data_IF_807084095682
#
_entry.id   IF_807084095682
#
_cell.length_a   1.000
_cell.length_b   1.000
_cell.length_c   1.000
_cell.angle_alpha   90.00
_cell.angle_beta   90.00
_cell.angle_gamma   90.00
#
_symmetry.space_group_name_H-M   'P 1'
#
loop_
_entity.id
_entity.type
_entity.pdbx_description
1 polymer ?
#
# COMPACT_ATOMS: atom_id res chain seq x y z
N UNK A 1 -8.43 -28.57 -14.27
CA UNK A 1 -7.91 -27.29 -13.74
C UNK A 1 -8.31 -27.57 -12.16
N UNK A 2 -7.42 -27.80 -11.30
CA UNK A 2 -7.80 -27.98 -10.24
C UNK A 2 -7.33 -26.45 -9.40
N UNK A 3 -8.32 -25.81 -8.85
CA UNK A 3 -8.02 -24.60 -8.06
C UNK A 3 -7.68 -25.00 -6.51
N UNK A 4 -6.69 -24.52 -5.89
CA UNK A 4 -6.35 -24.25 -4.70
C UNK A 4 -7.39 -23.61 -3.52
N UNK A 5 -7.83 -24.47 -2.47
CA UNK A 5 -8.87 -23.64 -1.70
C UNK A 5 -8.08 -22.43 -1.03
N UNK A 6 -6.48 -22.35 -1.02
CA UNK A 6 -6.30 -21.03 -0.20
C UNK A 6 -6.19 -19.71 -1.81
N UNK A 7 -6.39 -20.26 -2.45
CA UNK A 7 -6.52 -19.03 -3.91
C UNK A 7 -8.43 -18.76 -3.76
N UNK A 8 -9.20 -19.82 -3.72
CA UNK A 8 -10.86 -19.55 -3.38
C UNK A 8 -10.77 -18.44 -2.63
N UNK A 9 -9.71 -18.74 -0.92
CA UNK A 9 -10.02 -17.97 0.09
C UNK A 9 -9.78 -16.46 -0.31
N UNK A 10 -8.61 -15.91 -0.97
CA UNK A 10 -8.11 -15.20 -1.48
C UNK A 10 -8.93 -13.90 -1.89
N UNK A 11 -9.44 -14.95 -3.08
CA UNK A 11 -10.42 -14.11 -4.17
C UNK A 11 -11.89 -14.18 -3.61
N UNK A 12 -12.25 -15.16 -2.87
CA UNK A 12 -13.32 -14.77 -2.00
C UNK A 12 -13.20 -13.19 -1.34
N UNK A 13 -12.06 -13.43 -0.42
CA UNK A 13 -11.40 -11.95 0.57
C UNK A 13 -11.61 -10.99 -0.27
N UNK A 14 -10.76 -10.47 -1.25
CA UNK A 14 -10.91 -9.25 -2.07
C UNK A 14 -11.94 -9.10 -2.63
N UNK A 15 -13.35 -9.97 -3.56
CA UNK A 15 -14.61 -9.26 -3.30
C UNK A 15 -15.21 -8.88 -2.37
N UNK A 16 -15.48 -9.40 -0.85
CA UNK A 16 -15.44 -8.76 0.12
C UNK A 16 -15.00 -7.60 0.81
N UNK A 17 -14.07 -7.07 0.11
CA UNK A 17 -13.18 -5.67 0.49
C UNK A 17 -13.37 -4.43 -0.59
N UNK A 18 -14.04 -5.06 -1.66
CA UNK A 18 -14.48 -3.82 -2.97
C UNK A 18 -15.15 -2.74 -2.22
N UNK A 19 -14.97 -1.54 -2.54
CA UNK A 19 -15.66 -0.38 -2.37
C UNK A 19 -16.13 0.73 -3.59
N UNK A 20 -16.97 1.53 -2.88
CA UNK A 20 -17.68 1.93 -3.82
C UNK A 20 -16.36 3.28 -4.55
N UNK A 21 -15.31 3.36 -3.81
CA UNK A 21 -14.17 4.49 -4.48
C UNK A 21 -13.30 3.75 -4.43
N UNK A 22 -12.14 3.05 -5.58
CA UNK A 22 -11.55 2.77 -5.49
C UNK A 22 -10.68 3.32 -6.11
N UNK A 23 -9.26 3.41 -5.95
CA UNK A 23 -7.89 3.68 -6.35
C UNK A 23 -7.12 2.93 -7.12
N UNK A 24 -6.81 3.59 -8.48
CA UNK A 24 -5.92 2.62 -9.52
C UNK A 24 -4.32 2.89 -8.78
N UNK A 25 -3.40 1.62 -9.59
CA UNK A 25 -1.90 1.74 -9.24
C UNK A 25 -1.16 2.86 -9.34
N UNK A 26 -1.59 4.14 -10.61
CA UNK A 26 -1.31 5.00 -10.93
C UNK A 26 -1.61 6.54 -10.16
N UNK A 27 -2.72 6.27 -9.03
CA UNK A 27 -3.39 6.96 -8.50
C UNK A 27 -2.69 6.72 -7.26
N UNK A 28 -2.30 5.44 -6.52
CA UNK A 28 -1.42 5.22 -5.56
C UNK A 28 0.04 5.69 -5.61
N UNK A 29 0.74 5.63 -6.82
CA UNK A 29 2.50 6.11 -7.41
C UNK A 29 2.13 7.71 -7.04
N UNK A 30 1.03 8.51 -7.20
CA UNK A 30 1.07 9.68 -7.02
C UNK A 30 0.70 10.42 -5.66
N UNK A 31 0.55 9.19 -4.56
CA UNK A 31 0.06 10.01 -3.15
C UNK A 31 1.27 8.88 -2.46
N UNK A 32 1.67 7.80 -2.46
CA UNK A 32 2.61 7.10 -2.18
C UNK A 32 3.55 7.88 -1.24
N UNK A 33 4.37 8.82 -1.76
CA UNK A 33 5.31 9.79 -1.27
C UNK A 33 4.67 10.63 0.11
N UNK A 34 3.30 11.17 -0.78
CA UNK A 34 2.85 11.86 0.69
C UNK A 34 2.82 11.04 1.98
N UNK A 35 1.94 9.72 1.85
CA UNK A 35 1.96 8.81 3.12
C UNK A 35 2.98 8.28 3.30
N UNK A 36 4.05 7.90 2.57
CA UNK A 36 5.33 7.77 3.71
C UNK A 36 5.67 9.33 4.55
N UNK A 37 6.06 10.35 4.18
CA UNK A 37 6.21 11.48 4.84
C UNK A 37 5.37 11.38 6.17
N UNK A 38 3.86 10.99 6.10
CA UNK A 38 3.24 10.99 6.76
C UNK A 38 3.25 10.24 7.90
N UNK A 39 3.55 9.21 7.29
CA UNK A 39 4.05 7.78 8.40
C UNK A 39 5.62 8.18 8.74
N UNK A 40 6.76 8.69 8.06
CA UNK A 40 8.06 9.47 8.98
C UNK A 40 7.55 10.80 10.22
N UNK A 41 6.75 11.52 10.21
CA UNK A 41 6.45 12.29 10.87
C UNK A 41 5.88 11.62 12.21
N UNK A 42 5.68 10.44 12.32
CA UNK A 42 4.63 9.57 13.49
C UNK A 42 3.19 10.23 13.21
N UNK A 43 2.92 10.48 12.19
CA UNK A 43 1.36 10.40 11.76
C UNK A 43 0.81 9.60 11.46
N UNK A 44 -0.79 9.02 11.26
CA UNK A 44 -1.32 8.17 11.16
C UNK A 44 -2.15 8.11 9.63
N UNK A 45 -0.91 8.11 8.40
CA UNK A 45 -2.04 8.37 7.26
C UNK A 45 -2.97 7.49 6.64
N UNK A 46 -3.66 6.10 7.39
CA UNK A 46 -4.07 5.71 7.20
C UNK A 46 -5.70 6.41 7.02
N UNK A 47 -5.51 7.36 8.29
CA UNK A 47 -6.70 8.25 8.71
C UNK A 47 -7.18 9.03 7.75
N UNK A 48 -5.86 9.47 6.79
CA UNK A 48 -5.89 10.82 5.67
C UNK A 48 -6.05 10.42 4.72
N UNK A 49 -5.50 9.31 4.03
CA UNK A 49 -5.20 8.72 2.40
C UNK A 49 -5.39 7.29 2.68
N UNK A 50 -6.95 6.88 3.25
CA UNK A 50 -7.31 5.40 3.41
C UNK A 50 -7.44 4.73 2.36
N UNK A 51 -7.56 5.22 1.42
CA UNK A 51 -7.26 4.69 0.10
C UNK A 51 -6.13 4.25 -0.51
N UNK A 52 -5.20 4.97 -0.31
CA UNK A 52 -3.68 4.63 -0.49
C UNK A 52 -3.49 3.16 0.45
N UNK A 53 -3.76 3.48 1.58
CA UNK A 53 -3.65 2.21 2.77
C UNK A 53 -4.43 0.77 2.56
N UNK A 54 -5.87 0.92 1.90
CA UNK A 54 -6.70 0.34 1.15
C UNK A 54 -6.23 -0.70 0.01
N UNK A 55 -5.58 -0.11 -1.16
CA UNK A 55 -4.62 -0.11 -2.10
C UNK A 55 -3.77 -0.93 -2.13
N UNK A 56 -2.58 -0.24 -0.92
CA UNK A 56 -1.17 -1.01 -0.79
C UNK A 56 -1.56 -2.47 0.38
N UNK A 57 -2.93 -2.79 0.63
CA UNK A 57 -3.70 -3.61 1.22
C UNK A 57 -4.25 -5.06 0.53
N UNK A 58 -4.32 -4.71 -0.74
CA UNK A 58 -4.76 -5.61 -2.21
C UNK A 58 -3.62 -5.77 -3.19
N UNK A 59 -3.01 -4.45 -3.37
CA UNK A 59 -1.90 -4.82 -4.22
C UNK A 59 -0.62 -4.76 -3.94
N UNK A 60 0.06 -6.06 -4.16
CA UNK A 60 1.22 -6.59 -3.68
C UNK A 60 2.52 -5.86 -4.49
N UNK A 61 2.71 -5.94 -5.89
CA UNK A 61 3.31 -4.56 -6.68
C UNK A 61 3.33 -3.31 -5.98
N UNK A 62 2.06 -2.68 -5.55
CA UNK A 62 2.21 -1.32 -4.89
C UNK A 62 2.84 -1.21 -3.41
N UNK A 63 2.65 -2.34 -2.99
CA UNK A 63 3.07 -2.82 -1.45
C UNK A 63 4.87 -2.81 -1.51
N UNK A 64 5.12 -3.63 -2.68
CA UNK A 64 6.98 -3.72 -2.93
C UNK A 64 7.12 -2.37 -2.74
N UNK A 65 6.65 -1.43 -3.53
CA UNK A 65 7.22 -0.24 -3.68
C UNK A 65 6.99 0.37 -2.87
N UNK A 66 5.62 0.54 -2.59
CA UNK A 66 5.93 1.31 -0.84
C UNK A 66 7.19 1.11 0.21
N UNK A 67 7.08 -0.41 0.15
CA UNK A 67 7.87 -0.70 1.00
C UNK A 67 9.68 -0.10 1.12
N UNK A 68 10.33 -0.68 -0.79
CA UNK A 68 11.39 -0.57 -1.14
C UNK A 68 11.67 1.23 -0.89
N UNK A 69 10.45 2.17 -1.37
CA UNK A 69 10.81 3.37 -0.75
C UNK A 69 11.00 3.89 0.83
N UNK A 70 9.85 3.44 1.41
CA UNK A 70 10.42 3.35 2.96
C UNK A 70 11.90 2.94 3.42
N UNK A 71 12.30 1.72 2.94
CA UNK A 71 14.10 1.18 3.03
C UNK A 71 14.92 2.71 2.32
N UNK A 72 14.64 2.88 1.08
CA UNK A 72 15.07 4.18 0.76
C UNK A 72 15.51 5.04 1.58
N UNK A 73 14.30 6.12 1.59
CA UNK A 73 14.70 7.17 2.61
C UNK A 73 15.46 6.93 3.99
N UNK A 74 14.99 5.33 4.57
CA UNK A 74 15.98 5.30 5.57
C UNK A 74 17.40 5.50 5.44
N UNK A 75 17.86 4.78 4.29
CA UNK A 75 19.24 4.92 4.21
C UNK A 75 19.75 6.14 3.73
N UNK A 76 18.61 6.76 3.07
CA UNK A 76 19.41 8.40 2.87
C UNK A 76 19.63 9.12 4.27
N UNK A 77 18.17 8.92 5.41
CA UNK A 77 18.36 9.29 6.83
C UNK A 77 19.79 9.15 7.53
N UNK A 78 20.09 7.87 7.55
CA UNK A 78 21.30 7.41 7.99
C UNK A 78 22.62 7.53 7.27
N UNK A 79 22.86 8.19 6.22
CA UNK A 79 23.98 8.76 4.84
C UNK A 79 24.16 10.36 5.66
N UNK A 80 23.42 10.87 6.56
CA UNK A 80 22.81 12.76 6.57
C UNK A 80 23.48 12.78 7.86
N UNK A 81 23.40 11.83 8.90
CA UNK A 81 23.92 12.08 10.46
C UNK A 81 25.37 11.97 10.41
#
# INVERSE_FOLDING_TARGET
MKIDPSTIKKVLWSITITQDEEMTCGECFQEVDQYVDMLREGKSPAEVLPLVEHHLTLCPPCREEFEALVVALKAIDEELE
#
